data_IF_732825941035
#
_entry.id   IF_732825941035
#
_cell.length_a   1.000
_cell.length_b   1.000
_cell.length_c   1.000
_cell.angle_alpha   90.00
_cell.angle_beta   90.00
_cell.angle_gamma   90.00
#
_symmetry.space_group_name_H-M   'P 1'
#
loop_
_entity.id
_entity.type
_entity.pdbx_description
1 polymer ?
#
# COMPACT_ATOMS: atom_id res chain seq x y z
N UNK A 1 10.13 5.53 -1.57
CA UNK A 1 9.45 6.33 -1.37
C UNK A 1 8.77 6.92 -2.33
N UNK A 2 7.56 6.97 -2.94
CA UNK A 2 7.06 8.13 -4.28
C UNK A 2 5.88 8.71 -3.82
N UNK A 3 5.59 9.91 -4.27
CA UNK A 3 4.30 10.80 -4.04
C UNK A 3 3.91 11.41 -5.38
N UNK A 4 2.91 11.97 -5.66
CA UNK A 4 2.63 12.75 -6.52
C UNK A 4 2.29 13.83 -5.65
N UNK A 5 2.53 15.34 -6.48
CA UNK A 5 2.67 16.46 -5.96
C UNK A 5 2.41 17.35 -7.27
N UNK A 6 1.56 18.79 -6.32
CA UNK A 6 1.46 19.88 -7.79
C UNK A 6 1.58 21.00 -7.00
N UNK A 7 2.17 22.23 -7.23
CA UNK A 7 2.44 23.34 -6.43
C UNK A 7 3.29 24.53 -7.26
N UNK A 8 3.08 25.94 -6.97
CA UNK A 8 3.59 26.78 -7.68
C UNK A 8 4.60 27.55 -6.46
N UNK A 9 4.79 27.05 -5.25
CA UNK A 9 5.55 27.15 -4.25
C UNK A 9 7.42 26.78 -4.78
N UNK A 10 8.33 27.60 -4.22
CA UNK A 10 9.69 27.57 -4.65
C UNK A 10 10.13 26.71 -3.06
N UNK A 11 9.84 26.78 -2.66
CA UNK A 11 10.24 25.93 -0.92
C UNK A 11 9.47 25.70 -0.55
N UNK A 12 9.47 24.18 -0.26
CA UNK A 12 8.35 23.49 0.49
C UNK A 12 8.63 21.91 1.35
N UNK A 13 8.50 21.53 2.16
CA UNK A 13 8.77 20.25 2.76
C UNK A 13 7.85 19.09 2.46
N UNK A 14 7.55 18.43 1.36
CA UNK A 14 7.23 17.02 0.95
C UNK A 14 7.01 15.90 1.58
N UNK A 15 8.09 15.88 2.46
CA UNK A 15 8.06 14.49 3.01
C UNK A 15 9.20 14.55 4.07
N UNK A 16 9.02 13.69 5.25
CA UNK A 16 10.03 13.78 6.23
C UNK A 16 9.85 12.85 6.86
N UNK A 17 11.07 11.06 6.83
CA UNK A 17 10.96 9.90 7.52
C UNK A 17 11.76 9.99 8.33
N UNK A 18 12.26 9.61 9.21
CA UNK A 18 13.18 9.39 10.09
C UNK A 18 13.10 9.89 11.58
N UNK A 19 14.38 10.20 12.42
CA UNK A 19 14.96 10.47 13.71
C UNK A 19 14.55 11.93 14.29
N UNK A 20 14.09 12.17 14.85
CA UNK A 20 14.32 13.82 15.20
C UNK A 20 15.88 13.73 16.36
N UNK A 21 16.04 15.06 16.23
CA UNK A 21 17.59 15.23 16.66
C UNK A 21 17.56 14.27 18.62
N UNK A 22 18.53 13.60 18.81
CA UNK A 22 18.74 12.90 20.29
C UNK A 22 17.82 11.99 20.44
N UNK A 23 16.77 11.34 19.72
CA UNK A 23 15.86 10.46 19.26
C UNK A 23 16.50 9.09 19.55
N UNK A 24 17.57 8.80 18.97
CA UNK A 24 18.59 7.52 18.90
C UNK A 24 18.94 7.22 20.28
N UNK A 25 18.81 7.81 21.19
CA UNK A 25 19.22 7.26 22.96
C UNK A 25 17.70 6.61 23.35
N UNK A 26 16.58 6.77 22.78
CA UNK A 26 15.59 6.20 22.88
C UNK A 26 15.36 4.62 22.22
N UNK A 27 16.33 4.29 21.17
CA UNK A 27 15.97 3.49 20.54
C UNK A 27 17.66 2.01 20.76
N UNK A 28 17.24 1.16 20.35
CA UNK A 28 18.12 -0.53 21.23
C UNK A 28 19.52 -0.38 20.44
N UNK A 29 20.40 0.45 20.76
CA UNK A 29 21.41 -0.37 19.70
C UNK A 29 21.85 0.67 18.27
N UNK A 30 21.13 1.59 18.43
CA UNK A 30 21.46 2.95 17.24
C UNK A 30 21.84 4.13 17.60
N UNK A 31 22.89 4.70 16.89
CA UNK A 31 23.96 5.62 17.53
C UNK A 31 23.57 6.90 16.75
N UNK A 32 22.80 6.47 15.90
CA UNK A 32 22.54 8.22 14.86
C UNK A 32 21.06 8.27 15.07
N UNK A 33 20.63 9.57 14.59
CA UNK A 33 19.27 10.04 14.41
C UNK A 33 19.20 10.29 12.69
N UNK A 34 19.12 9.09 11.96
CA UNK A 34 18.65 8.60 10.41
C UNK A 34 17.37 9.26 10.38
N UNK A 35 17.88 10.20 8.95
CA UNK A 35 16.51 10.79 8.10
C UNK A 35 16.44 10.43 6.88
N UNK A 36 15.39 10.53 5.94
CA UNK A 36 15.49 11.09 4.95
C UNK A 36 14.32 12.60 4.93
N UNK A 37 14.17 13.32 4.06
CA UNK A 37 13.40 14.49 3.62
C UNK A 37 13.74 14.53 2.14
N UNK A 38 12.59 15.01 1.48
CA UNK A 38 11.95 15.48 0.31
C UNK A 38 11.67 16.52 0.53
N UNK A 39 12.42 18.04 0.20
CA UNK A 39 12.17 19.48 -0.11
C UNK A 39 12.29 19.88 -1.58
N UNK A 40 11.29 21.09 -1.76
CA UNK A 40 11.33 22.04 -2.66
C UNK A 40 12.61 22.82 -2.33
N UNK A 41 13.56 23.31 -3.57
CA UNK A 41 14.54 24.54 -3.06
C UNK A 41 14.57 24.92 -4.46
N UNK A 42 14.49 26.61 -4.35
CA UNK A 42 14.11 27.06 -5.69
C UNK A 42 13.73 26.81 -6.94
N UNK A 43 12.53 25.96 -6.60
CA UNK A 43 11.72 25.49 -7.51
C UNK A 43 12.01 24.15 -8.47
N UNK A 44 13.19 23.29 -7.29
CA UNK A 44 13.90 22.03 -7.65
C UNK A 44 13.93 21.09 -6.65
N UNK A 45 13.52 19.84 -6.97
CA UNK A 45 13.28 18.68 -6.06
C UNK A 45 14.93 18.92 -5.60
N UNK A 46 14.91 18.31 -4.13
CA UNK A 46 15.96 17.89 -2.95
C UNK A 46 16.12 16.85 -2.15
N UNK A 47 16.35 15.69 -2.28
CA UNK A 47 16.56 14.68 -1.53
C UNK A 47 17.60 14.38 -0.76
N UNK A 48 17.22 14.59 0.66
CA UNK A 48 18.50 15.07 1.96
C UNK A 48 18.09 13.95 2.51
N UNK A 49 19.42 12.45 2.65
CA UNK A 49 19.32 11.56 3.75
C UNK A 49 20.87 11.42 4.21
N UNK A 50 20.51 11.34 5.74
CA UNK A 50 21.22 10.84 6.56
C UNK A 50 21.27 9.65 7.16
N UNK A 51 22.51 8.68 6.52
CA UNK A 51 22.86 7.58 8.00
C UNK A 51 23.49 7.17 8.72
N UNK A 52 23.54 8.63 9.58
CA UNK A 52 24.75 8.66 10.45
C UNK A 52 26.17 9.03 10.15
N UNK A 53 25.77 9.16 9.06
CA UNK A 53 27.78 9.39 8.14
C UNK A 53 27.55 10.74 7.82
N UNK A 54 26.90 11.68 7.94
CA UNK A 54 26.51 12.67 7.45
C UNK A 54 25.60 13.13 6.41
N UNK A 55 25.23 14.08 6.36
CA UNK A 55 23.50 14.37 5.39
C UNK A 55 24.70 14.40 3.94
N UNK A 56 23.68 14.09 2.89
CA UNK A 56 23.78 14.42 1.63
C UNK A 56 22.84 15.08 1.23
N UNK A 57 23.05 16.02 -0.01
CA UNK A 57 21.92 16.57 -0.56
C UNK A 57 22.36 15.94 -2.05
N UNK A 58 21.22 15.40 -2.81
CA UNK A 58 20.91 15.30 -4.58
C UNK A 58 19.83 16.35 -4.45
N UNK A 59 20.39 16.95 -5.31
CA UNK A 59 19.32 17.75 -6.00
C UNK A 59 19.05 17.23 -7.34
N UNK A 60 17.89 17.27 -7.96
CA UNK A 60 17.41 16.76 -9.19
C UNK A 60 17.50 18.47 -10.14
N UNK A 61 17.42 18.51 -11.60
CA UNK A 61 17.22 19.08 -12.60
C UNK A 61 16.15 19.51 -12.84
N UNK A 62 15.33 18.98 -12.69
CA UNK A 62 13.98 19.64 -13.32
C UNK A 62 13.01 20.37 -12.31
N UNK A 63 12.73 21.61 -12.94
CA UNK A 63 11.90 22.54 -12.63
C UNK A 63 10.37 22.04 -11.89
N UNK A 64 9.89 22.02 -10.87
CA UNK A 64 8.93 21.52 -10.49
C UNK A 64 7.39 22.18 -9.78
N UNK A 65 8.05 23.67 -9.41
CA UNK A 65 7.09 24.45 -9.15
C UNK A 65 6.61 25.57 -9.86
N UNK A 66 6.00 24.30 -11.48
CA UNK A 66 5.21 25.38 -12.14
C UNK A 66 3.47 25.01 -12.47
N UNK A 67 3.16 24.68 -11.36
CA UNK A 67 1.86 24.42 -10.89
C UNK A 67 1.19 22.95 -11.71
N UNK A 68 1.79 22.32 -11.87
CA UNK A 68 1.53 20.98 -12.85
C UNK A 68 2.31 19.85 -11.88
N UNK A 69 1.29 18.42 -12.30
CA UNK A 69 1.14 17.32 -11.27
C UNK A 69 2.65 16.68 -11.48
N UNK A 70 3.27 16.99 -10.74
CA UNK A 70 4.55 15.45 -10.81
C UNK A 70 4.54 14.35 -9.78
N UNK A 71 5.49 13.42 -10.62
CA UNK A 71 5.57 12.27 -9.73
C UNK A 71 7.33 12.29 -9.20
N UNK A 72 7.64 12.09 -7.92
CA UNK A 72 8.78 11.75 -7.40
C UNK A 72 8.91 10.72 -6.75
N UNK A 73 9.76 9.70 -7.71
CA UNK A 73 9.93 8.40 -7.21
C UNK A 73 11.81 8.49 -6.79
N UNK A 74 11.82 7.77 -5.43
CA UNK A 74 13.05 7.67 -4.78
C UNK A 74 13.27 6.56 -4.28
N UNK A 75 14.50 5.79 -4.95
CA UNK A 75 15.00 4.37 -4.83
C UNK A 75 16.08 4.56 -4.36
N UNK A 76 16.89 4.08 -2.61
CA UNK A 76 18.03 3.58 -2.62
C UNK A 76 18.27 2.20 -2.32
N UNK A 77 19.33 1.63 -2.87
CA UNK A 77 19.62 0.64 -2.35
C UNK A 77 21.61 0.86 -2.05
N UNK A 78 21.54 0.26 -0.69
CA UNK A 78 22.67 0.42 -0.24
C UNK A 78 22.85 2.10 -0.02
N UNK A 79 24.44 3.10 -0.42
CA UNK A 79 24.51 3.80 -0.08
C UNK A 79 23.74 4.73 -1.81
N UNK A 80 23.51 3.97 -2.63
CA UNK A 80 23.23 4.84 -4.27
C UNK A 80 21.76 5.08 -3.84
N UNK A 81 21.64 6.48 -4.14
CA UNK A 81 19.95 6.33 -3.99
C UNK A 81 19.69 7.30 -5.99
N UNK A 82 18.41 7.46 -5.98
CA UNK A 82 17.98 7.74 -7.39
C UNK A 82 16.79 8.71 -6.98
N UNK A 83 17.19 9.84 -7.50
CA UNK A 83 15.97 10.66 -7.73
C UNK A 83 15.00 10.43 -9.26
N UNK A 84 13.61 10.50 -9.44
CA UNK A 84 13.33 10.11 -10.91
C UNK A 84 12.03 11.15 -10.76
N UNK A 85 11.81 11.73 -11.58
CA UNK A 85 10.54 12.88 -11.78
C UNK A 85 10.01 12.72 -12.66
N UNK A 86 8.44 12.19 -13.34
CA UNK A 86 7.96 11.98 -14.44
C UNK A 86 6.93 13.38 -14.54
N UNK A 87 6.66 13.76 -15.50
CA UNK A 87 6.13 15.07 -15.80
C UNK A 87 5.26 14.91 -16.92
N UNK A 88 3.49 14.86 -16.81
CA UNK A 88 2.58 14.10 -17.75
C UNK A 88 3.61 12.96 -18.57
N UNK A 89 3.64 13.62 -19.95
CA UNK A 89 4.00 12.48 -20.93
C UNK A 89 5.50 11.94 -21.46
N UNK A 90 6.28 13.19 -20.54
CA UNK A 90 7.46 12.98 -20.81
C UNK A 90 8.49 11.95 -20.33
N UNK A 91 9.41 12.16 -20.82
CA UNK A 91 10.56 10.57 -20.02
C UNK A 91 10.67 11.14 -19.26
N UNK A 92 11.03 9.72 -17.91
CA UNK A 92 11.10 10.06 -17.14
C UNK A 92 12.72 10.51 -17.16
N UNK A 93 12.90 11.84 -16.14
CA UNK A 93 14.59 11.99 -15.88
C UNK A 93 15.04 11.43 -14.32
N UNK A 94 16.31 11.12 -14.75
CA UNK A 94 16.86 10.70 -13.61
C UNK A 94 18.14 11.10 -13.00
N UNK A 95 18.42 11.48 -11.52
CA UNK A 95 19.94 11.42 -10.72
C UNK A 95 19.84 10.40 -10.14
N UNK A 96 21.36 10.26 -10.44
CA UNK A 96 21.99 9.87 -9.05
C UNK A 96 22.84 10.22 -7.81
N UNK A 97 22.97 10.22 -6.87
CA UNK A 97 23.39 10.23 -5.31
C UNK A 97 24.10 9.54 -4.91
N UNK A 98 25.15 9.67 -3.64
CA UNK A 98 25.84 8.90 -3.34
C UNK A 98 26.19 9.61 -1.88
N UNK A 99 25.75 8.36 -0.73
CA UNK A 99 25.70 8.82 0.52
C UNK A 99 27.15 8.74 1.32
N UNK A 100 27.50 9.59 1.98
CA UNK A 100 28.73 9.85 2.51
C UNK A 100 29.34 8.42 3.29
N UNK A 101 30.16 8.18 3.76
CA UNK A 101 31.01 7.28 5.16
C UNK A 101 30.74 5.87 4.67
N UNK A 102 30.63 5.26 6.12
CA UNK A 102 30.48 3.59 6.33
C UNK A 102 29.15 3.65 6.29
N UNK A 103 27.89 4.16 6.70
CA UNK A 103 27.01 3.55 7.25
C UNK A 103 25.91 3.28 5.85
N UNK A 104 25.22 2.65 5.85
CA UNK A 104 24.31 1.93 4.62
C UNK A 104 22.91 1.40 5.25
N UNK A 105 22.78 1.67 6.66
CA UNK A 105 21.36 0.89 6.84
C UNK A 105 20.54 2.34 7.38
N UNK A 106 19.23 2.10 7.15
CA UNK A 106 18.27 3.27 7.64
C UNK A 106 17.79 2.93 8.82
N UNK A 107 18.07 3.35 10.09
CA UNK A 107 17.82 2.81 11.34
C UNK A 107 16.36 3.87 11.55
N UNK A 108 15.39 2.86 11.39
CA UNK A 108 13.69 3.34 11.84
C UNK A 108 13.02 2.28 12.86
N UNK A 109 12.70 3.29 14.02
CA UNK A 109 11.81 2.57 15.24
C UNK A 109 10.38 2.97 14.89
N UNK A 110 9.42 1.86 15.17
CA UNK A 110 8.21 2.46 15.22
C UNK A 110 7.27 3.16 16.12
N UNK A 111 8.34 3.16 17.16
CA UNK A 111 7.83 4.06 18.46
C UNK A 111 8.28 5.44 18.44
N UNK A 112 9.33 5.71 17.71
CA UNK A 112 10.52 6.90 17.88
C UNK A 112 10.32 7.59 16.47
N UNK A 113 10.25 7.09 15.50
CA UNK A 113 10.92 7.10 14.45
C UNK A 113 8.61 8.16 13.67
N UNK A 114 9.56 9.33 12.86
CA UNK A 114 8.02 10.01 12.27
C UNK A 114 8.26 9.26 10.77
N UNK A 115 7.18 10.09 10.47
CA UNK A 115 6.67 9.91 8.92
C UNK A 115 5.85 11.10 9.00
N UNK A 116 5.92 12.50 8.10
CA UNK A 116 5.23 13.57 7.84
C UNK A 116 5.86 13.42 6.69
N UNK A 117 4.02 14.37 6.21
CA UNK A 117 3.79 14.58 4.92
C UNK A 117 3.23 16.48 4.65
N UNK A 118 3.79 16.28 4.10
CA UNK A 118 3.36 18.17 3.66
C UNK A 118 3.61 19.16 4.21
N UNK A 119 4.55 19.05 5.13
CA UNK A 119 5.33 19.63 6.74
C UNK A 119 5.37 19.30 7.72
N UNK A 120 5.99 19.66 9.00
CA UNK A 120 6.15 19.39 9.77
C UNK A 120 5.94 20.48 10.98
N UNK A 121 5.78 19.87 12.28
CA UNK A 121 5.23 20.42 13.44
C UNK A 121 6.88 21.14 14.24
N UNK A 122 6.48 22.89 14.23
CA UNK A 122 7.31 24.18 14.78
C UNK A 122 8.16 23.28 16.04
N UNK A 123 8.03 22.52 16.59
CA UNK A 123 8.05 21.87 17.56
C UNK A 123 8.67 21.07 17.54
N UNK A 124 9.06 20.32 16.78
CA UNK A 124 10.24 19.20 16.48
C UNK A 124 11.56 19.78 16.24
N UNK A 125 12.48 19.13 17.21
CA UNK A 125 14.06 19.23 16.75
C UNK A 125 14.73 18.45 15.25
N UNK A 126 14.36 19.19 14.26
CA UNK A 126 14.31 18.82 13.09
C UNK A 126 16.06 18.89 12.71
N UNK A 127 16.51 18.11 12.12
CA UNK A 127 18.22 18.77 11.30
C UNK A 127 18.78 19.51 11.01
N UNK A 128 19.54 20.54 11.24
CA UNK A 128 19.93 21.76 10.88
C UNK A 128 20.08 21.91 8.94
N UNK A 129 19.80 20.87 8.30
CA UNK A 129 20.13 20.60 7.00
C UNK A 129 18.92 20.97 6.37
N UNK A 130 17.53 21.10 7.01
CA UNK A 130 16.31 21.10 6.06
C UNK A 130 16.02 22.74 6.55
N UNK A 131 15.81 23.37 5.40
CA UNK A 131 15.37 24.59 4.92
C UNK A 131 13.87 24.90 4.94
N UNK A 132 13.13 23.44 5.16
CA UNK A 132 11.61 24.29 4.76
C UNK A 132 11.07 23.21 5.75
N UNK A 133 9.90 23.69 6.13
CA UNK A 133 8.83 23.48 7.25
C UNK A 133 7.27 22.68 6.98
N UNK A 134 7.06 23.54 6.21
CA UNK A 134 5.56 23.84 5.85
C UNK A 134 5.49 22.84 3.56
N UNK A 135 4.80 22.47 3.15
CA UNK A 135 4.24 22.69 1.92
C UNK A 135 2.89 23.49 1.65
N UNK A 136 2.94 24.27 0.52
CA UNK A 136 1.36 24.75 0.31
C UNK A 136 1.49 23.97 -0.99
N UNK A 137 0.46 23.61 -1.29
CA UNK A 137 0.33 22.49 -3.01
C UNK A 137 -0.97 21.26 -2.32
N UNK A 138 -0.66 20.37 -3.42
CA UNK A 138 -1.37 19.03 -3.16
C UNK A 138 -0.52 18.05 -3.28
N UNK A 139 -0.77 16.75 -2.60
CA UNK A 139 0.08 15.94 -2.61
C UNK A 139 -1.34 14.88 -2.35
N UNK A 140 -0.69 13.70 -3.28
CA UNK A 140 -1.50 12.33 -3.72
C UNK A 140 -0.58 11.17 -3.91
N UNK A 141 -1.35 10.01 -3.59
CA UNK A 141 -0.27 8.66 -3.28
C UNK A 141 0.83 8.47 -3.26
N UNK A 142 1.24 9.08 -1.71
CA UNK A 142 2.50 8.29 -1.21
C UNK A 142 2.63 6.97 -0.84
N UNK A 143 3.58 6.31 -1.11
CA UNK A 143 4.23 5.31 -1.07
C UNK A 143 5.39 5.34 -0.04
N UNK A 144 5.25 4.07 0.63
CA UNK A 144 6.64 3.91 1.35
C UNK A 144 7.01 2.20 1.40
N UNK A 145 8.26 1.96 0.32
CA UNK A 145 8.64 0.45 0.82
C UNK A 145 7.71 -0.23 0.17
N UNK A 146 7.20 0.08 -1.30
CA UNK A 146 5.91 -1.04 -1.67
C UNK A 146 4.67 -0.68 -1.08
N UNK A 147 4.29 -0.34 0.20
CA UNK A 147 3.09 0.11 0.68
C UNK A 147 2.68 1.43 0.76
N UNK A 148 1.27 1.60 0.11
CA UNK A 148 0.71 2.74 0.11
C UNK A 148 0.56 3.55 1.65
N UNK A 149 0.86 4.83 1.49
CA UNK A 149 0.31 5.49 2.54
C UNK A 149 -1.21 6.66 2.82
N UNK A 150 -1.82 5.69 3.43
CA UNK A 150 -3.38 6.79 3.32
C UNK A 150 -3.13 7.46 4.15
N UNK A 151 -2.64 9.07 3.12
CA UNK A 151 -2.90 10.31 4.31
C UNK A 151 -4.06 10.74 4.78
N UNK A 152 -5.33 10.20 4.32
CA UNK A 152 -6.45 10.49 5.43
C UNK A 152 -6.66 9.42 6.70
N UNK A 153 -5.52 8.49 6.85
CA UNK A 153 -5.47 7.58 8.14
C UNK A 153 -3.86 8.63 9.14
N UNK A 154 -4.10 9.53 9.00
CA UNK A 154 -3.37 10.00 9.99
C UNK A 154 -3.25 9.89 11.53
N UNK A 155 -2.36 9.53 12.30
CA UNK A 155 -2.64 9.61 13.43
C UNK A 155 -2.78 11.54 14.19
N UNK A 156 -2.01 12.51 13.42
CA UNK A 156 -2.39 13.85 13.75
C UNK A 156 -2.18 14.57 12.80
N UNK A 157 -2.93 15.36 12.83
CA UNK A 157 -2.91 16.79 11.29
C UNK A 157 -2.75 18.01 11.85
N UNK A 158 -2.50 18.93 11.31
CA UNK A 158 -2.88 20.50 11.66
C UNK A 158 -3.05 21.27 10.10
N UNK A 159 -4.17 22.09 10.17
CA UNK A 159 -4.20 22.90 8.99
C UNK A 159 -4.33 21.91 7.23
N UNK A 160 -5.06 20.82 7.99
CA UNK A 160 -4.77 20.30 6.68
C UNK A 160 -6.56 19.75 6.29
N UNK A 161 -7.35 20.68 6.28
CA UNK A 161 -9.23 20.38 6.54
C UNK A 161 -9.13 20.42 5.14
N UNK A 162 -9.02 20.58 3.92
CA UNK A 162 -9.61 20.44 2.65
C UNK A 162 -8.93 19.52 1.86
N UNK A 163 -9.34 19.07 1.19
CA UNK A 163 -9.22 18.07 -0.23
C UNK A 163 -8.21 18.60 -1.34
N UNK A 164 -7.35 18.61 -2.20
CA UNK A 164 -7.24 19.44 -3.68
C UNK A 164 -8.26 18.48 -4.55
N UNK A 165 -8.46 19.32 -5.83
CA UNK A 165 -8.73 18.89 -7.16
C UNK A 165 -7.95 17.90 -7.43
N UNK A 166 -8.18 16.66 -7.62
CA UNK A 166 -8.00 15.11 -8.31
C UNK A 166 -6.71 15.09 -9.61
N UNK A 167 -5.61 14.36 -9.44
CA UNK A 167 -4.67 14.54 -10.78
C UNK A 167 -5.44 14.16 -11.60
N UNK A 168 -5.10 15.51 -12.84
CA UNK A 168 -5.42 15.38 -13.92
C UNK A 168 -4.57 14.48 -15.20
N UNK A 169 -3.62 14.58 -14.48
CA UNK A 169 -2.44 14.05 -15.71
C UNK A 169 -1.28 13.09 -15.03
N UNK A 170 -0.64 12.43 -15.55
CA UNK A 170 0.08 11.02 -14.96
C UNK A 170 -0.81 10.19 -14.63
N UNK A 171 -2.62 10.48 -15.22
CA UNK A 171 -3.30 9.63 -14.42
C UNK A 171 -2.75 7.90 -14.35
N UNK A 172 -2.88 7.38 -13.20
CA UNK A 172 -3.01 5.65 -13.19
C UNK A 172 -4.59 5.53 -13.34
N UNK A 173 -4.83 4.44 -14.41
CA UNK A 173 -6.33 4.11 -14.74
C UNK A 173 -6.93 4.10 -13.45
N UNK A 174 -8.02 5.07 -13.45
CA UNK A 174 -8.31 4.91 -11.80
C UNK A 174 -9.02 3.67 -11.78
N UNK A 175 -8.45 3.10 -10.38
CA UNK A 175 -8.57 1.58 -9.92
C UNK A 175 -9.95 1.55 -9.40
N UNK A 176 -11.15 0.65 -10.01
CA UNK A 176 -12.21 0.23 -9.37
C UNK A 176 -12.24 -0.58 -8.00
N UNK A 177 -10.74 -0.72 -7.58
CA UNK A 177 -10.02 -1.43 -6.21
C UNK A 177 -10.47 -1.01 -5.34
N UNK A 178 -10.43 -1.83 -3.95
CA UNK A 178 -11.02 -0.98 -2.46
C UNK A 178 -9.58 -1.35 -1.76
N UNK A 179 -8.89 -0.42 -0.88
CA UNK A 179 -7.87 -1.06 0.12
C UNK A 179 -8.10 -1.37 1.09
N UNK A 180 -8.15 -2.21 1.76
CA UNK A 180 -8.33 -2.38 3.44
C UNK A 180 -7.11 -2.51 4.09
N UNK A 181 -7.34 -1.96 5.22
CA UNK A 181 -5.65 -2.20 6.16
C UNK A 181 -6.23 -3.28 6.95
N UNK A 182 -7.40 -4.14 7.14
CA UNK A 182 -7.77 -4.99 7.51
C UNK A 182 -8.56 -5.02 9.01
N UNK A 183 -8.88 -3.40 9.17
CA UNK A 183 -9.98 -3.27 9.89
C UNK A 183 -11.00 -3.27 9.79
N UNK A 184 -11.61 -3.21 8.66
CA UNK A 184 -12.96 -3.00 7.97
C UNK A 184 -13.25 -4.04 6.95
N UNK A 185 -14.76 -3.31 6.59
CA UNK A 185 -15.40 -4.34 5.64
C UNK A 185 -16.17 -3.81 4.42
N UNK A 186 -16.55 -3.95 3.28
CA UNK A 186 -17.65 -3.42 2.66
C UNK A 186 -19.00 -4.47 2.56
N UNK A 187 -20.19 -3.85 2.36
CA UNK A 187 -21.16 -3.96 2.34
C UNK A 187 -21.81 -3.90 1.16
N UNK A 188 -22.03 -4.84 0.09
CA UNK A 188 -22.76 -4.55 -1.55
C UNK A 188 -24.11 -4.96 -1.70
N UNK A 189 -24.70 -4.41 -2.31
CA UNK A 189 -26.33 -4.33 -2.07
C UNK A 189 -26.66 -5.32 -3.14
N UNK A 190 -27.57 -6.63 -2.72
CA UNK A 190 -27.60 -7.91 -3.03
C UNK A 190 -28.61 -7.48 -4.02
N UNK A 191 -28.20 -6.95 -5.56
CA UNK A 191 -28.96 -7.14 -6.59
C UNK A 191 -30.01 -8.39 -7.07
N UNK A 192 -30.34 -8.43 -7.38
CA UNK A 192 -31.73 -10.00 -7.49
C UNK A 192 -30.51 -11.16 -8.34
N UNK A 193 -29.62 -11.48 -8.00
CA UNK A 193 -29.06 -12.46 -8.30
C UNK A 193 -29.40 -14.06 -7.21
N UNK A 194 -30.04 -15.01 -8.49
CA UNK A 194 -30.89 -16.20 -7.94
C UNK A 194 -29.13 -17.35 -7.84
N UNK A 195 -29.07 -16.59 -5.73
CA UNK A 195 -27.90 -17.39 -5.55
C UNK A 195 -28.82 -19.51 -5.28
N UNK A 196 -29.69 -19.27 -5.62
CA UNK A 196 -30.10 -20.66 -5.47
C UNK A 196 -29.61 -22.28 -5.84
N UNK A 197 -29.28 -21.48 -7.13
CA UNK A 197 -29.05 -22.30 -8.58
C UNK A 197 -27.22 -21.71 -8.78
N UNK A 198 -26.99 -20.51 -8.65
CA UNK A 198 -26.06 -20.56 -9.42
C UNK A 198 -25.01 -19.57 -8.63
N UNK A 199 -23.83 -19.89 -8.28
CA UNK A 199 -23.15 -18.51 -8.18
C UNK A 199 -21.72 -18.63 -8.48
N UNK A 200 -21.30 -17.49 -8.97
CA UNK A 200 -19.95 -16.75 -10.33
C UNK A 200 -19.46 -15.79 -9.50
N UNK A 201 -18.78 -15.93 -8.99
CA UNK A 201 -17.72 -14.83 -8.39
C UNK A 201 -16.24 -14.44 -8.93
N UNK A 202 -15.84 -13.25 -9.34
CA UNK A 202 -14.28 -12.89 -9.92
C UNK A 202 -14.08 -11.62 -9.83
N UNK A 203 -12.88 -11.78 -8.95
CA UNK A 203 -12.16 -10.58 -8.43
C UNK A 203 -10.34 -10.37 -8.62
N UNK A 204 -10.19 -9.32 -8.75
CA UNK A 204 -8.47 -9.00 -8.14
C UNK A 204 -8.18 -8.82 -7.33
N UNK A 205 -6.64 -9.20 -6.81
CA UNK A 205 -6.86 -9.06 -5.04
C UNK A 205 -5.12 -9.07 -5.12
N UNK A 206 -4.65 -8.33 -4.44
CA UNK A 206 -3.16 -8.29 -4.12
C UNK A 206 -2.70 -8.19 -2.79
N UNK A 207 -2.03 -8.86 -2.04
CA UNK A 207 -2.09 -8.85 -0.71
C UNK A 207 -0.48 -9.53 -0.30
N UNK A 208 0.23 -8.97 0.83
CA UNK A 208 0.84 -9.46 1.77
C UNK A 208 0.98 -10.41 3.07
N UNK A 209 -0.90 -10.28 3.47
CA UNK A 209 -1.36 -11.07 4.27
C UNK A 209 -1.33 -12.44 4.12
N UNK A 210 -0.76 -13.87 5.13
CA UNK A 210 -1.36 -14.91 4.76
C UNK A 210 -2.54 -15.32 5.13
N UNK A 211 -3.39 -14.49 6.08
CA UNK A 211 -4.83 -15.20 6.20
C UNK A 211 -5.51 -13.69 6.23
N UNK A 212 -7.11 -14.61 5.87
CA UNK A 212 -8.01 -13.00 5.63
C UNK A 212 -8.98 -13.51 4.87
N UNK A 213 -10.51 -13.00 5.46
CA UNK A 213 -11.51 -12.98 4.29
C UNK A 213 -11.55 -12.16 2.95
N UNK A 214 -11.44 -12.90 1.98
CA UNK A 214 -11.95 -11.95 0.57
C UNK A 214 -13.09 -11.38 0.34
N UNK A 215 -13.83 -12.63 0.20
CA UNK A 215 -15.39 -12.09 0.26
C UNK A 215 -16.63 -13.34 1.22
N UNK A 216 -17.42 -13.17 1.23
CA UNK A 216 -18.79 -13.69 1.82
C UNK A 216 -20.02 -13.30 1.70
N UNK A 217 -21.03 -14.57 1.37
CA UNK A 217 -22.19 -14.23 0.95
C UNK A 217 -22.83 -15.55 2.09
N UNK A 218 -23.82 -15.21 2.80
CA UNK A 218 -24.50 -16.66 3.49
C UNK A 218 -25.45 -15.76 4.64
N UNK A 219 -26.30 -16.71 4.90
CA UNK A 219 -27.01 -16.63 6.20
C UNK A 219 -26.86 -17.78 7.18
N UNK A 220 -27.09 -17.39 8.08
CA UNK A 220 -26.17 -18.85 9.68
C UNK A 220 -25.57 -19.86 8.78
N UNK A 221 -25.60 -21.01 9.03
CA UNK A 221 -24.94 -22.25 8.48
C UNK A 221 -24.71 -21.73 6.79
N UNK A 222 -25.54 -21.31 6.21
CA UNK A 222 -25.44 -21.62 4.86
C UNK A 222 -24.58 -20.31 4.05
N UNK A 223 -23.70 -20.70 3.64
CA UNK A 223 -22.51 -19.48 3.24
C UNK A 223 -21.92 -20.05 2.13
N UNK A 224 -21.21 -19.00 1.32
CA UNK A 224 -20.06 -19.20 0.16
C UNK A 224 -19.02 -17.97 0.57
N UNK A 225 -17.82 -18.87 0.80
CA UNK A 225 -16.94 -17.85 1.53
C UNK A 225 -15.61 -18.28 0.85
N UNK A 226 -14.58 -16.89 0.43
CA UNK A 226 -13.48 -17.01 -0.16
C UNK A 226 -12.50 -16.43 0.50
N UNK A 227 -11.44 -17.14 1.47
CA UNK A 227 -10.55 -17.12 1.92
C UNK A 227 -9.22 -17.07 1.35
N UNK A 228 -8.36 -16.36 2.02
CA UNK A 228 -6.91 -16.36 2.32
C UNK A 228 -6.40 -17.04 3.49
N UNK A 229 -5.68 -18.59 3.61
CA UNK A 229 -5.11 -18.88 4.57
C UNK A 229 -4.11 -19.70 4.57
N UNK A 230 -2.76 -19.49 5.50
CA UNK A 230 -1.47 -19.52 5.40
C UNK A 230 -0.66 -19.56 4.15
N UNK A 231 -1.30 -18.17 3.21
CA UNK A 231 -1.27 -17.70 1.90
C UNK A 231 -1.77 -18.56 0.72
N UNK A 232 -2.80 -19.66 1.03
CA UNK A 232 -2.98 -20.13 -0.33
C UNK A 232 -5.01 -19.76 -0.48
N UNK A 233 -5.35 -19.57 -0.98
CA UNK A 233 -6.51 -19.65 -1.74
C UNK A 233 -8.03 -20.44 -1.20
N UNK A 234 -8.43 -20.36 -0.27
CA UNK A 234 -9.57 -21.78 0.25
C UNK A 234 -11.05 -21.06 -0.95
N UNK A 235 -11.82 -22.00 -0.67
CA UNK A 235 -13.42 -21.58 -0.85
C UNK A 235 -14.12 -22.36 0.03
N UNK A 236 -14.55 -22.23 0.98
CA UNK A 236 -15.32 -22.60 1.70
C UNK A 236 -16.71 -22.68 1.42
N UNK A 237 -17.84 -23.72 1.71
CA UNK A 237 -19.05 -23.64 1.63
C UNK A 237 -19.93 -24.45 2.38
N UNK A 238 -21.00 -23.98 2.46
CA UNK A 238 -22.32 -25.00 3.34
C UNK A 238 -23.35 -24.72 3.01
N UNK A 239 -24.00 -25.66 2.36
CA UNK A 239 -25.78 -25.15 1.68
C UNK A 239 -26.68 -26.52 2.58
N UNK A 240 -26.52 -26.03 3.77
CA UNK A 240 -27.44 -27.04 4.88
C UNK A 240 -27.42 -28.19 4.79
N UNK A 241 -25.99 -29.12 4.03
CA UNK A 241 -25.79 -30.63 4.04
C UNK A 241 -24.80 -30.47 4.50
N UNK A 242 -23.27 -29.22 4.65
CA UNK A 242 -22.42 -30.05 5.08
C UNK A 242 -21.56 -29.11 5.06
N UNK A 243 -20.28 -28.92 5.31
CA UNK A 243 -19.46 -28.01 4.89
C UNK A 243 -17.93 -28.88 3.55
N UNK A 244 -17.97 -28.23 2.51
CA UNK A 244 -16.93 -28.38 1.42
C UNK A 244 -16.15 -27.27 1.71
N UNK A 245 -15.06 -27.75 0.95
CA UNK A 245 -13.81 -26.68 1.38
C UNK A 245 -12.99 -26.76 -0.18
N UNK A 246 -12.20 -26.09 -0.92
CA UNK A 246 -11.40 -26.13 -2.13
C UNK A 246 -10.46 -25.46 -1.85
N UNK A 247 -9.27 -25.67 -1.93
CA UNK A 247 -7.99 -25.34 -1.81
C UNK A 247 -6.78 -25.27 -2.78
N UNK A 248 -6.16 -23.97 -3.00
CA UNK A 248 -4.69 -23.84 -4.04
C UNK A 248 -4.14 -24.77 -3.35
N UNK A 249 -3.22 -25.09 -4.81
CA UNK A 249 -1.96 -25.98 -4.30
C UNK A 249 -0.73 -25.10 -4.19
N UNK A 250 -0.84 -23.98 -4.65
CA UNK A 250 0.11 -22.58 -4.68
C UNK A 250 0.11 -21.34 -3.67
N UNK A 251 0.20 -20.73 -3.14
CA UNK A 251 0.39 -19.35 -2.57
C UNK A 251 0.34 -18.46 -3.37
N UNK A 252 -0.66 -17.13 -2.87
CA UNK A 252 -0.40 -16.13 -3.42
C UNK A 252 -0.30 -14.64 -2.98
N UNK A 253 0.30 -14.54 -1.45
CA UNK A 253 0.33 -13.32 -1.21
C UNK A 253 1.96 -12.94 -1.01
N UNK A 254 2.38 -12.28 -2.58
CA UNK A 254 3.10 -12.54 -3.19
C UNK A 254 3.15 -11.31 -3.24
N UNK A 255 2.62 -10.20 -2.96
CA UNK A 255 2.48 -8.64 -3.26
C UNK A 255 1.64 -8.18 -4.77
N UNK A 256 1.87 -9.43 -5.84
CA UNK A 256 0.80 -9.02 -7.22
C UNK A 256 -0.04 -9.06 -7.32
N UNK A 257 -0.63 -8.82 -8.32
CA UNK A 257 -2.07 -9.12 -8.77
C UNK A 257 -2.46 -10.10 -9.16
N UNK A 258 -3.24 -10.90 -8.36
CA UNK A 258 -3.71 -12.25 -8.71
C UNK A 258 -5.43 -12.29 -9.00
N UNK A 259 -6.18 -13.24 -10.15
CA UNK A 259 -7.27 -13.45 -10.21
C UNK A 259 -8.04 -14.58 -9.90
N UNK A 260 -8.94 -14.59 -9.22
CA UNK A 260 -9.86 -15.77 -8.68
C UNK A 260 -11.24 -15.76 -9.00
N UNK A 261 -11.83 -17.06 -9.88
CA UNK A 261 -13.07 -16.97 -9.86
C UNK A 261 -13.65 -18.87 -8.81
N UNK A 262 -14.75 -18.13 -8.35
CA UNK A 262 -14.83 -19.34 -7.67
C UNK A 262 -16.99 -19.25 -8.22
N UNK A 263 -16.81 -20.17 -9.21
CA UNK A 263 -18.22 -20.67 -9.90
C UNK A 263 -19.09 -22.14 -9.13
N UNK A 264 -19.96 -21.91 -8.58
CA UNK A 264 -20.75 -22.59 -8.40
C UNK A 264 -22.52 -23.16 -9.11
N UNK A 265 -22.26 -24.43 -8.84
CA UNK A 265 -23.70 -24.59 -9.92
C UNK A 265 -24.74 -26.33 -9.01
N UNK A 266 -25.79 -25.57 -8.95
CA UNK A 266 -26.27 -26.30 -7.65
C UNK A 266 -25.00 -27.20 -6.00
N UNK A 267 -24.77 -28.04 -6.49
CA UNK A 267 -23.69 -28.65 -5.07
C UNK A 267 -22.32 -28.90 -5.62
N UNK A 268 -22.29 -29.15 -7.23
CA UNK A 268 -20.85 -28.80 -7.66
C UNK A 268 -20.43 -27.33 -8.04
N UNK A 269 -19.21 -27.32 -7.01
CA UNK A 269 -18.20 -25.95 -6.94
C UNK A 269 -16.63 -26.18 -7.61
N UNK A 270 -16.23 -24.67 -8.39
CA UNK A 270 -14.68 -24.58 -8.83
C UNK A 270 -14.11 -23.55 -8.39
N UNK A 271 -12.98 -24.06 -8.25
CA UNK A 271 -12.00 -23.18 -7.65
C UNK A 271 -11.22 -22.66 -9.05
N UNK A 272 -10.82 -22.02 -9.22
CA UNK A 272 -10.05 -21.41 -10.39
C UNK A 272 -8.67 -19.93 -9.87
N UNK A 273 -7.56 -20.09 -10.28
CA UNK A 273 -6.64 -19.13 -9.87
C UNK A 273 -5.76 -18.94 -10.95
N UNK A 274 -5.69 -17.68 -11.29
CA UNK A 274 -5.31 -17.23 -12.53
C UNK A 274 -5.62 -17.99 -13.87
N UNK A 275 -6.78 -17.88 -13.91
CA UNK A 275 -7.68 -18.55 -14.87
C UNK A 275 -7.40 -19.49 -15.00
N UNK A 276 -6.76 -20.21 -13.98
CA UNK A 276 -6.69 -21.69 -14.20
C UNK A 276 -7.45 -22.49 -12.93
N UNK A 277 -7.90 -23.54 -13.36
CA UNK A 277 -8.52 -24.17 -12.17
C UNK A 277 -7.57 -25.28 -11.64
N UNK A 278 -7.75 -25.00 -9.76
CA UNK A 278 -7.24 -25.62 -8.98
C UNK A 278 -7.72 -26.70 -8.32
N UNK A 279 -9.05 -26.42 -8.66
CA UNK A 279 -9.63 -27.63 -7.23
C UNK A 279 -11.31 -27.46 -7.59
N UNK A 280 -12.35 -28.88 -7.36
CA UNK A 280 -13.25 -28.93 -7.74
C UNK A 280 -13.98 -29.98 -6.90
N UNK A 281 -15.26 -29.83 -6.53
CA UNK A 281 -16.66 -30.75 -5.71
C UNK A 281 -17.29 -30.96 -5.51
N UNK A 282 -18.33 -32.05 -5.42
CA UNK A 282 -19.26 -32.67 -5.80
C UNK A 282 -19.81 -32.97 -4.44
N UNK A 283 -21.01 -32.08 -4.01
CA UNK A 283 -22.02 -32.58 -2.55
C UNK A 283 -22.88 -34.05 -3.13
N UNK A 284 -22.42 -34.87 -2.45
CA UNK A 284 -23.72 -35.78 -2.48
C UNK A 284 -24.30 -36.37 -0.32
N UNK A 285 -25.84 -36.34 -0.54
CA UNK A 285 -26.49 -36.62 0.31
C UNK A 285 -26.01 -37.69 1.14
N UNK A 286 -25.53 -37.76 2.37
CA UNK A 286 -25.26 -39.27 2.84
C UNK A 286 -27.15 -39.77 3.32
N UNK A 287 -26.95 -40.57 2.84
CA UNK A 287 -28.29 -41.75 3.17
C UNK A 287 -27.96 -42.64 4.33
N UNK A 288 -28.17 -42.28 6.20
CA UNK A 288 -27.59 -43.10 6.74
C UNK A 288 -28.60 -44.38 6.80
N UNK A 289 -27.75 -45.59 6.44
CA UNK A 289 -28.56 -46.73 7.23
C UNK A 289 -28.51 -46.85 8.61
N UNK A 290 -29.78 -46.98 8.98
CA UNK A 290 -29.95 -47.35 10.55
C UNK A 290 -30.04 -49.03 10.49
N UNK A 291 -28.53 -49.60 10.30
CA UNK A 291 -28.77 -51.04 10.69
C UNK A 291 -29.46 -51.32 12.71
N UNK A 292 -30.81 -51.62 12.22
CA UNK A 292 -31.28 -52.28 13.56
C UNK A 292 -30.32 -53.61 13.40
N UNK A 293 -29.84 -53.85 15.03
CA UNK A 293 -29.94 -55.30 15.38
C UNK A 293 -29.79 -54.85 16.81
#
# INVERSE_FOLDING_TARGET
MSLYFKTTERYGLLAFVGNEKGSHNRMKRVLTDDYLALEIRGGYLVLIMDLGSGSQNIKHDTYVSDGKWHQAVIERTGKTCSITVRSGDENDSVVEGFLPGTYSVFNLDQKVSKFFVGGVSDKLQLPDTLENYHFDGCIEDVEFGETPVGLWDFVFAENNIEGCEERNELAVQPSNGLRFSGAGYVILPRKRHQFASETTIKMLFKTYAKDGLLFLIGKNNDFFALEIQDGHIILKYNLGTGLATLKSPDTYNDGKWHSWEAARFDKDAVLKVDQVEVDSAHITRRRNYVVNN
#
